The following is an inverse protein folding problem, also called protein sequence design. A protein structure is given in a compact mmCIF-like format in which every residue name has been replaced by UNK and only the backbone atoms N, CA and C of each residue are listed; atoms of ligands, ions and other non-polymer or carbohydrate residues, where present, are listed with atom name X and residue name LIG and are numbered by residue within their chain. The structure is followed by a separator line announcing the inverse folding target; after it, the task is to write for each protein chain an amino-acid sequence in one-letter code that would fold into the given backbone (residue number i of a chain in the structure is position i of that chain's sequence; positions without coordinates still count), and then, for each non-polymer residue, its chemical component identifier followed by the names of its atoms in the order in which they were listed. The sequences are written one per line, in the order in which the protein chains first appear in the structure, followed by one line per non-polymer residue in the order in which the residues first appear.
data_IF_423485318275
#
_entry.id   IF_423485318275
#
_cell.length_a   1.000
_cell.length_b   1.000
_cell.length_c   1.000
_cell.angle_alpha   90.00
_cell.angle_beta   90.00
_cell.angle_gamma   90.00
#
_symmetry.space_group_name_H-M   'P 1'
#
loop_
_entity.id
_entity.type
_entity.pdbx_description
1 polymer ?
#
# COMPACT_ATOMS: atom_id res chain seq x y z
N UNK A 1 11.58 -18.76 -26.82
CA UNK A 1 10.75 -17.15 -26.46
C UNK A 1 11.94 -16.29 -25.84
N UNK A 2 12.12 -14.79 -26.63
CA UNK A 2 12.81 -13.85 -25.69
C UNK A 2 12.89 -13.36 -24.32
N UNK A 3 13.38 -13.38 -22.89
CA UNK A 3 13.10 -13.43 -22.17
C UNK A 3 13.65 -12.19 -22.04
N UNK A 4 12.87 -11.21 -21.36
CA UNK A 4 12.62 -9.18 -21.08
C UNK A 4 13.41 -9.62 -20.24
N UNK A 5 14.69 -8.47 -20.39
CA UNK A 5 15.85 -8.18 -18.96
C UNK A 5 15.52 -7.20 -18.86
N UNK A 6 16.28 -6.66 -17.29
CA UNK A 6 16.38 -5.66 -16.72
C UNK A 6 17.23 -4.98 -17.38
N UNK A 7 17.36 -3.54 -18.07
CA UNK A 7 18.53 -2.94 -18.75
C UNK A 7 19.33 -2.24 -18.07
N UNK A 8 18.92 -2.56 -16.47
CA UNK A 8 20.33 -1.99 -15.43
C UNK A 8 21.20 -3.31 -14.84
N UNK A 9 20.40 -4.32 -14.25
CA UNK A 9 20.86 -5.76 -13.71
C UNK A 9 20.85 -6.75 -14.14
N UNK A 10 20.43 -6.87 -15.84
CA UNK A 10 20.54 -8.37 -16.77
C UNK A 10 19.19 -9.19 -15.89
N UNK A 11 18.69 -9.05 -14.58
CA UNK A 11 17.44 -9.99 -14.51
C UNK A 11 16.31 -10.31 -15.27
N UNK A 12 15.90 -11.30 -15.35
CA UNK A 12 14.40 -11.14 -16.00
C UNK A 12 13.73 -10.71 -15.74
N UNK A 13 12.51 -10.18 -16.60
CA UNK A 13 11.76 -9.40 -16.02
C UNK A 13 10.40 -10.46 -16.14
N UNK A 14 9.14 -10.49 -15.27
CA UNK A 14 8.19 -11.63 -14.90
C UNK A 14 7.25 -10.75 -14.93
N UNK A 15 7.00 -9.61 -14.76
CA UNK A 15 5.39 -8.60 -14.84
C UNK A 15 5.51 -7.58 -15.81
N UNK A 16 4.56 -7.70 -16.19
CA UNK A 16 3.96 -6.99 -17.38
C UNK A 16 4.50 -5.68 -17.35
N UNK A 17 4.28 -4.75 -16.20
CA UNK A 17 4.69 -3.30 -15.79
C UNK A 17 6.62 -2.97 -15.91
N UNK A 18 6.87 -3.89 -15.79
CA UNK A 18 8.48 -4.44 -15.49
C UNK A 18 9.16 -4.59 -16.93
N UNK A 19 8.48 -5.58 -17.64
CA UNK A 19 8.79 -5.69 -18.79
C UNK A 19 8.25 -4.95 -20.24
N UNK A 20 7.10 -3.78 -20.20
CA UNK A 20 7.01 -2.34 -20.90
C UNK A 20 8.16 -1.90 -20.53
N UNK A 21 9.04 -1.66 -19.55
CA UNK A 21 9.93 -0.45 -18.85
C UNK A 21 11.21 -0.74 -19.34
N UNK A 22 11.55 -2.13 -19.38
CA UNK A 22 12.93 -2.61 -19.49
C UNK A 22 13.44 -2.68 -18.10
N UNK A 23 12.82 -2.17 -17.28
CA UNK A 23 13.37 -2.37 -16.01
C UNK A 23 12.76 -2.56 -14.68
N UNK A 24 13.16 -3.40 -13.52
CA UNK A 24 12.75 -4.07 -12.52
C UNK A 24 12.59 -3.79 -11.45
N UNK A 25 11.49 -3.92 -10.77
CA UNK A 25 11.25 -3.49 -9.61
C UNK A 25 12.57 -2.73 -8.07
N UNK A 26 13.43 -4.03 -8.12
CA UNK A 26 14.15 -3.56 -7.60
C UNK A 26 15.15 -2.64 -7.69
N UNK A 27 15.81 -2.17 -9.28
CA UNK A 27 16.77 -1.11 -10.32
C UNK A 27 15.71 0.11 -9.88
N UNK A 28 14.06 -0.02 -10.21
CA UNK A 28 13.80 1.46 -10.32
C UNK A 28 13.73 1.94 -8.75
N UNK A 29 13.39 0.93 -7.75
CA UNK A 29 13.61 1.48 -6.12
C UNK A 29 14.79 2.26 -5.85
N UNK A 30 15.78 1.54 -6.51
CA UNK A 30 16.95 2.86 -6.30
C UNK A 30 17.24 3.96 -7.60
N UNK A 31 16.69 4.00 -8.52
CA UNK A 31 16.32 5.49 -9.36
C UNK A 31 15.38 6.10 -8.46
N UNK A 32 14.42 5.48 -7.88
CA UNK A 32 13.48 6.04 -6.76
C UNK A 32 14.22 6.58 -5.70
N UNK A 33 15.18 6.75 -5.58
CA UNK A 33 15.93 6.98 -4.08
C UNK A 33 17.08 8.31 -4.29
N UNK A 34 17.35 8.57 -5.87
CA UNK A 34 17.82 9.61 -6.93
C UNK A 34 17.28 10.88 -6.63
N UNK A 35 15.87 10.98 -6.45
CA UNK A 35 15.22 11.96 -6.75
C UNK A 35 14.80 12.18 -5.05
N UNK A 36 14.65 14.08 -4.73
CA UNK A 36 15.22 14.79 -4.00
C UNK A 36 13.45 14.89 -3.03
N UNK A 37 13.09 15.35 -3.88
CA UNK A 37 11.27 15.69 -3.98
C UNK A 37 10.11 14.64 -3.23
N UNK A 38 9.47 13.98 -2.56
CA UNK A 38 8.55 13.20 -2.49
C UNK A 38 7.24 13.54 -3.45
N UNK A 39 6.63 14.49 -4.13
CA UNK A 39 6.25 14.86 -5.11
C UNK A 39 6.60 13.90 -6.23
N UNK A 40 8.02 14.25 -6.45
CA UNK A 40 8.47 13.71 -7.77
C UNK A 40 8.71 12.25 -7.67
N UNK A 41 9.01 12.01 -6.75
CA UNK A 41 9.12 10.30 -6.39
C UNK A 41 7.79 9.57 -6.55
N UNK A 42 6.58 10.25 -5.79
CA UNK A 42 5.14 9.83 -6.45
C UNK A 42 4.39 10.02 -7.76
N UNK A 43 4.65 11.36 -8.65
CA UNK A 43 5.04 11.00 -9.95
C UNK A 43 5.16 9.93 -10.71
N UNK A 44 6.85 9.44 -10.27
CA UNK A 44 7.82 8.68 -10.96
C UNK A 44 7.31 7.08 -10.61
N UNK A 45 6.37 7.20 -8.80
CA UNK A 45 5.89 5.69 -8.75
C UNK A 45 5.03 4.57 -9.76
N UNK A 46 5.70 4.42 -10.87
CA UNK A 46 5.69 3.71 -11.58
C UNK A 46 5.00 1.99 -11.33
N UNK A 47 5.16 1.78 -10.37
CA UNK A 47 4.86 0.60 -9.02
C UNK A 47 4.28 1.30 -8.06
N UNK A 48 3.48 1.73 -7.74
CA UNK A 48 2.55 2.39 -6.80
C UNK A 48 1.37 1.29 -6.95
N UNK A 49 1.02 1.08 -5.51
CA UNK A 49 0.10 -0.36 -4.74
C UNK A 49 -1.63 0.35 -5.98
N UNK A 50 -1.83 -0.60 -6.54
CA UNK A 50 -3.52 -0.31 -6.93
C UNK A 50 -4.49 -0.97 -5.94
N UNK A 51 -5.06 0.24 -5.16
CA UNK A 51 -6.02 0.43 -3.86
C UNK A 51 -6.88 0.85 -4.03
N UNK A 52 -8.62 0.45 -3.68
CA UNK A 52 -9.52 1.66 -2.91
C UNK A 52 -9.64 1.38 -1.53
N UNK A 53 -10.50 2.75 -1.35
CA UNK A 53 -10.47 2.63 0.12
C UNK A 53 -11.85 3.23 0.30
N UNK A 54 -12.04 2.75 1.66
CA UNK A 54 -13.25 3.76 2.22
C UNK A 54 -13.01 4.58 3.81
N UNK A 55 -13.71 5.55 3.77
CA UNK A 55 -13.55 6.09 4.82
C UNK A 55 -15.01 6.46 5.69
N UNK A 56 -15.22 5.52 7.05
CA UNK A 56 -16.08 5.44 7.34
C UNK A 56 -16.43 6.25 9.14
N UNK A 57 -17.18 6.51 9.01
CA UNK A 57 -17.67 7.13 10.69
C UNK A 57 -17.00 6.32 11.77
N UNK A 58 -17.01 6.83 13.26
CA UNK A 58 -16.15 7.83 13.58
C UNK A 58 -15.21 8.06 12.68
N UNK A 59 -14.00 7.12 12.87
CA UNK A 59 -12.76 7.54 12.21
C UNK A 59 -12.07 5.65 11.71
N UNK A 60 -13.00 5.37 10.68
CA UNK A 60 -12.27 3.83 10.36
C UNK A 60 -11.92 4.07 9.05
N UNK A 61 -10.58 3.67 8.64
CA UNK A 61 -10.04 3.86 7.17
C UNK A 61 -10.14 2.32 6.65
N UNK A 62 -10.53 1.89 5.56
CA UNK A 62 -10.65 0.86 4.76
C UNK A 62 -10.02 0.94 3.45
N UNK A 63 -8.82 -0.08 3.38
CA UNK A 63 -8.03 -0.17 2.52
C UNK A 63 -8.20 -1.41 1.48
N UNK A 64 -8.00 -1.65 -0.09
CA UNK A 64 -8.65 -2.97 -0.60
C UNK A 64 -7.42 -2.96 -1.52
N UNK A 65 -6.67 -3.69 -1.25
CA UNK A 65 -5.92 -4.46 -2.37
C UNK A 65 -6.03 -4.79 -3.84
N UNK A 66 -5.84 -4.11 -4.85
CA UNK A 66 -6.90 -3.95 -6.27
C UNK A 66 -5.87 -5.71 -6.87
N UNK A 67 -4.74 -5.58 -6.42
CA UNK A 67 -3.94 -6.75 -7.25
C UNK A 67 -3.29 -6.24 -8.77
N UNK A 68 -3.45 -5.55 -9.22
CA UNK A 68 -3.63 -4.94 -10.51
C UNK A 68 -2.02 -4.68 -11.14
N UNK A 69 -1.16 -5.81 -10.40
CA UNK A 69 0.41 -5.65 -10.38
C UNK A 69 1.03 -4.01 -10.12
N UNK A 70 2.58 -4.51 -9.89
CA UNK A 70 3.22 -3.38 -9.54
C UNK A 70 3.42 -3.47 -8.09
N UNK A 71 3.27 -2.91 -7.20
CA UNK A 71 3.58 -3.26 -5.52
C UNK A 71 2.79 -3.28 -4.84
N UNK A 72 2.60 -4.72 -3.86
CA UNK A 72 1.78 -4.57 -2.90
C UNK A 72 0.98 -3.49 -2.10
N UNK A 73 -0.33 -3.16 -1.56
CA UNK A 73 -0.05 -2.17 -0.13
C UNK A 73 0.40 -2.51 0.51
N UNK A 74 0.48 -3.82 0.73
CA UNK A 74 1.38 -3.77 2.39
C UNK A 74 3.16 -3.05 2.35
N UNK A 75 3.37 -3.48 0.79
CA UNK A 75 4.94 -3.23 0.47
C UNK A 75 4.97 -1.22 0.17
N UNK A 76 3.84 -0.76 -0.11
CA UNK A 76 3.91 0.37 -0.40
C UNK A 76 2.85 1.82 0.78
N UNK A 77 2.45 0.74 2.24
CA UNK A 77 1.54 1.35 2.89
C UNK A 77 2.34 2.72 2.95
N UNK A 78 3.52 3.09 3.59
CA UNK A 78 3.79 4.52 3.69
C UNK A 78 2.92 5.84 3.06
N UNK A 79 3.05 5.11 1.54
CA UNK A 79 2.57 6.02 0.40
C UNK A 79 1.17 6.03 0.20
N UNK A 80 0.69 4.90 0.58
CA UNK A 80 -0.99 4.83 0.25
C UNK A 80 -1.56 5.72 1.42
N UNK A 81 -0.92 5.36 2.46
CA UNK A 81 -1.45 6.16 3.66
C UNK A 81 -1.60 7.94 3.46
N UNK A 82 -0.31 7.79 3.46
CA UNK A 82 0.30 9.86 2.95
C UNK A 82 -0.78 10.04 2.06
N UNK A 83 -0.81 9.49 0.54
CA UNK A 83 -2.19 9.42 -0.07
C UNK A 83 -3.53 10.29 0.06
N UNK A 84 -4.00 9.09 1.14
CA UNK A 84 -5.34 9.00 1.66
C UNK A 84 -5.93 10.20 2.65
N UNK A 85 -4.66 10.57 3.05
CA UNK A 85 -4.58 11.78 4.14
C UNK A 85 -4.16 12.81 3.36
N UNK A 86 -3.66 12.99 2.34
CA UNK A 86 -3.87 14.33 1.69
C UNK A 86 -5.20 14.47 1.10
N UNK A 87 -5.29 13.60 0.23
CA UNK A 87 -7.03 13.86 -0.37
C UNK A 87 -8.28 13.64 0.22
N UNK A 88 -8.37 13.21 1.57
CA UNK A 88 -9.79 13.37 2.81
C UNK A 88 -8.96 14.28 3.78
N UNK A 89 -7.90 14.95 3.84
CA UNK A 89 -7.39 15.89 4.73
C UNK A 89 -7.93 14.89 6.36
N UNK A 90 -7.27 13.80 6.27
CA UNK A 90 -6.89 12.86 7.50
C UNK A 90 -5.87 13.28 8.41
N UNK A 91 -5.77 13.44 9.63
CA UNK A 91 -5.28 13.27 10.70
C UNK A 91 -5.14 11.51 10.78
N UNK A 92 -4.14 10.27 10.41
CA UNK A 92 -4.07 9.43 10.15
C UNK A 92 -4.05 8.59 11.80
N UNK A 93 -3.73 9.91 12.42
CA UNK A 93 -3.45 9.48 14.24
C UNK A 93 -4.42 8.66 14.81
N UNK A 94 -6.20 9.55 14.33
CA UNK A 94 -6.83 9.46 15.06
C UNK A 94 -7.75 8.54 14.39
N UNK A 95 -7.14 7.93 13.61
CA UNK A 95 -7.71 6.49 12.53
C UNK A 95 -7.86 5.23 12.93
N UNK A 96 -9.05 4.55 12.88
CA UNK A 96 -8.54 2.97 13.30
C UNK A 96 -8.20 2.37 11.71
N UNK A 97 -7.29 1.84 11.29
CA UNK A 97 -7.01 1.66 9.77
C UNK A 97 -6.89 0.28 9.63
N UNK A 98 -7.85 -0.71 8.51
CA UNK A 98 -7.50 -1.89 8.01
C UNK A 98 -6.94 -1.71 6.86
N UNK A 99 -5.92 -3.06 6.42
CA UNK A 99 -6.02 -3.24 4.65
C UNK A 99 -6.72 -5.01 4.22
N UNK A 100 -7.31 -5.07 3.30
CA UNK A 100 -7.48 -6.03 2.67
C UNK A 100 -6.13 -6.54 1.37
N UNK A 101 -5.69 -7.50 1.97
CA UNK A 101 -4.30 -7.76 1.09
C UNK A 101 -5.50 -8.52 -0.38
N UNK A 102 -4.77 -9.04 -1.16
CA UNK A 102 -4.76 -9.97 -2.76
C UNK A 102 -5.46 -10.80 -2.53
N UNK A 103 -5.15 -11.65 -1.09
CA UNK A 103 -5.59 -13.16 -0.62
C UNK A 103 -7.14 -12.79 -0.06
N UNK A 104 -7.59 -11.66 0.33
CA UNK A 104 -8.70 -11.34 1.37
C UNK A 104 -8.86 -11.10 2.88
N UNK A 105 -7.61 -11.46 2.79
CA UNK A 105 -7.58 -11.08 4.41
C UNK A 105 -7.08 -9.67 4.90
N UNK A 106 -7.82 -9.55 6.14
CA UNK A 106 -8.02 -8.69 6.77
C UNK A 106 -6.56 -8.36 8.02
N UNK A 107 -6.07 -6.99 7.77
CA UNK A 107 -5.01 -7.27 8.74
C UNK A 107 -4.95 -5.64 9.10
N UNK A 108 -4.64 -4.93 10.78
CA UNK A 108 -4.83 -3.71 11.04
C UNK A 108 -3.42 -2.55 10.86
N UNK A 109 -3.51 -1.52 10.55
CA UNK A 109 -2.41 -0.84 10.57
C UNK A 109 -2.31 0.23 11.72
N UNK A 110 -1.41 0.24 12.63
CA UNK A 110 -0.90 1.50 13.57
C UNK A 110 -0.34 2.39 13.21
N UNK A 111 -0.62 3.57 13.10
CA UNK A 111 0.49 4.61 12.86
C UNK A 111 0.33 4.99 14.11
N UNK A 112 2.14 4.96 14.42
CA UNK A 112 3.03 5.40 16.18
C UNK A 112 3.95 5.05 16.19
N UNK A 113 4.72 6.06 16.24
CA UNK A 113 5.93 6.68 15.57
C UNK A 113 6.72 5.53 14.25
N UNK A 114 5.47 5.29 13.47
CA UNK A 114 6.16 4.07 11.85
C UNK A 114 5.12 3.77 11.69
N UNK A 115 4.86 2.53 10.85
CA UNK A 115 3.81 1.16 10.63
C UNK A 115 4.37 0.26 11.40
N UNK A 116 3.29 -0.17 11.71
CA UNK A 116 3.35 -1.37 12.73
C UNK A 116 1.86 -2.29 12.16
N UNK A 117 1.74 -3.71 11.56
CA UNK A 117 0.85 -4.24 10.88
C UNK A 117 0.46 -5.57 12.37
N UNK A 118 -0.52 -5.57 12.31
CA UNK A 118 -1.21 -6.57 13.41
C UNK A 118 -2.38 -7.32 12.64
N UNK A 119 -2.65 -8.44 12.69
CA UNK A 119 -3.31 -9.67 12.49
C UNK A 119 -4.50 -9.35 12.92
N UNK A 120 -5.84 -8.93 12.46
CA UNK A 120 -7.21 -8.75 12.53
C UNK A 120 -7.74 -10.35 12.32
N UNK A 121 -7.71 -10.68 11.23
CA UNK A 121 -7.94 -11.96 11.22
C UNK A 121 -8.75 -12.63 10.49
N UNK A 122 -10.03 -11.86 10.26
CA UNK A 122 -11.26 -11.48 9.51
C UNK A 122 -11.06 -11.84 7.88
N UNK A 123 -12.26 -12.08 7.13
CA UNK A 123 -12.57 -12.30 5.90
C UNK A 123 -13.35 -11.26 5.39
N UNK A 124 -14.04 -10.39 6.39
CA UNK A 124 -15.10 -9.23 5.89
C UNK A 124 -14.96 -8.19 5.92
N UNK A 125 -15.19 -7.18 5.44
CA UNK A 125 -15.25 -5.29 6.30
C UNK A 125 -15.99 -5.51 7.31
N UNK A 126 -17.07 -5.97 7.07
CA UNK A 126 -17.80 -5.84 8.61
C UNK A 126 -17.56 -6.53 9.60
N UNK A 127 -16.95 -7.81 9.96
CA UNK A 127 -16.21 -7.93 10.74
C UNK A 127 -15.03 -7.33 11.20
N UNK A 128 -14.34 -6.86 10.34
CA UNK A 128 -13.13 -5.50 10.61
C UNK A 128 -14.17 -4.66 11.53
N UNK A 129 -15.24 -3.90 11.22
CA UNK A 129 -16.18 -2.72 12.13
C UNK A 129 -16.97 -3.62 13.38
N UNK A 130 -16.74 -4.57 13.40
CA UNK A 130 -16.61 -5.72 14.74
C UNK A 130 -16.23 -5.30 15.59
N UNK A 131 -14.78 -5.85 15.17
CA UNK A 131 -13.44 -5.78 15.95
C UNK A 131 -13.31 -4.53 16.03
N UNK A 132 -13.32 -3.57 15.84
CA UNK A 132 -12.98 -2.47 16.08
C UNK A 132 -14.05 -1.62 17.07
N UNK A 133 -14.93 -2.38 16.96
CA UNK A 133 -16.06 -1.92 18.04
C UNK A 133 -15.63 -2.63 19.32
N UNK A 134 -15.36 -3.88 19.26
CA UNK A 134 -15.16 -4.27 20.57
C UNK A 134 -13.46 -4.29 21.03
N UNK A 135 -12.38 -3.61 20.32
CA UNK A 135 -11.30 -3.32 20.49
C UNK A 135 -10.57 -1.71 20.43
N UNK A 136 -11.69 -1.17 21.31
CA UNK A 136 -11.54 -0.13 22.08
C UNK A 136 -9.68 0.73 22.29
N UNK A 137 -9.24 1.78 21.82
CA UNK A 137 -7.93 2.13 21.94
C UNK A 137 -8.06 2.41 23.88
N UNK A 138 -7.09 1.07 23.97
CA UNK A 138 -6.77 2.34 25.41
C UNK A 138 -5.65 3.30 25.23
N UNK A 139 -6.41 4.41 25.96
CA UNK A 139 -5.80 5.35 26.05
C UNK A 139 -4.27 5.61 26.85
#
# INVERSE_FOLDING_TARGET
MSTISCARCGKTLLVEQSIERGIGPCCWQKILKDFNDPKEKRQMRMFAASYTYRVLPPNILLIIDQDQGGMSVTNDMDNVLLEIAENEALELENYRIAYCDSEGCWDGVKVDNGLRFYPIGVESSEEVLEYFSFHTLSH
#
